data_IF_533733931705
#
_entry.id   IF_533733931705
#
_cell.length_a   1.000
_cell.length_b   1.000
_cell.length_c   1.000
_cell.angle_alpha   90.00
_cell.angle_beta   90.00
_cell.angle_gamma   90.00
#
_symmetry.space_group_name_H-M   'P 1'
#
loop_
_entity.id
_entity.type
_entity.pdbx_description
1 polymer ?
#
# COMPACT_ATOMS: atom_id res chain seq x y z
N UNK A 1 -23.02 -9.26 -18.35
CA UNK A 1 -21.65 -9.62 -18.99
C UNK A 1 -21.60 -10.64 -17.26
N UNK A 2 -21.51 -11.38 -17.83
CA UNK A 2 -21.02 -13.14 -17.11
C UNK A 2 -19.60 -12.51 -16.41
N UNK A 3 -19.99 -12.43 -15.13
CA UNK A 3 -18.66 -12.13 -14.47
C UNK A 3 -17.72 -13.37 -14.09
N UNK A 4 -16.62 -13.42 -13.78
CA UNK A 4 -15.68 -14.70 -13.45
C UNK A 4 -15.56 -15.01 -12.30
N UNK A 5 -16.15 -14.09 -11.64
CA UNK A 5 -16.18 -14.51 -9.94
C UNK A 5 -17.31 -15.20 -9.57
N UNK A 6 -16.88 -16.36 -8.68
CA UNK A 6 -17.62 -17.01 -8.18
C UNK A 6 -19.12 -16.58 -8.10
N UNK A 7 -18.99 -15.54 -7.37
CA UNK A 7 -20.71 -14.36 -6.76
C UNK A 7 -20.25 -13.40 -7.11
N UNK A 8 -21.92 -12.67 -6.74
CA UNK A 8 -21.98 -11.01 -7.22
C UNK A 8 -21.31 -10.21 -5.99
N UNK A 9 -21.23 -11.16 -4.78
CA UNK A 9 -20.34 -10.06 -3.63
C UNK A 9 -19.12 -9.74 -4.01
N UNK A 10 -18.03 -11.47 -4.40
CA UNK A 10 -16.72 -11.34 -5.01
C UNK A 10 -16.42 -10.44 -5.91
N UNK A 11 -17.42 -10.27 -6.72
CA UNK A 11 -17.59 -9.20 -8.04
C UNK A 11 -17.76 -7.68 -7.55
N UNK A 12 -18.71 -7.75 -6.66
CA UNK A 12 -18.76 -6.31 -5.96
C UNK A 12 -17.62 -6.08 -5.12
N UNK A 13 -16.87 -6.67 -4.43
CA UNK A 13 -15.75 -6.25 -3.48
C UNK A 13 -14.52 -5.74 -4.52
N UNK A 14 -14.46 -6.88 -5.74
CA UNK A 14 -13.77 -6.63 -6.56
C UNK A 14 -13.98 -5.49 -7.28
N UNK A 15 -14.90 -5.08 -7.80
CA UNK A 15 -15.21 -3.64 -8.46
C UNK A 15 -15.02 -2.39 -7.51
N UNK A 16 -15.45 -2.48 -6.32
CA UNK A 16 -15.22 -1.47 -5.13
C UNK A 16 -14.32 -0.81 -4.81
N UNK A 17 -13.37 -2.15 -4.72
CA UNK A 17 -11.97 -1.65 -3.87
C UNK A 17 -10.71 -1.72 -4.81
N UNK A 18 -10.49 -3.14 -5.78
CA UNK A 18 -9.20 -3.34 -6.57
C UNK A 18 -9.86 -2.86 -7.93
N UNK A 19 -10.84 -3.09 -8.84
CA UNK A 19 -10.72 -2.85 -9.90
C UNK A 19 -10.47 -0.95 -10.43
N UNK A 20 -9.73 -0.40 -11.27
CA UNK A 20 -9.22 0.62 -11.43
C UNK A 20 -9.92 1.39 -12.21
N UNK A 21 -10.41 2.36 -12.51
CA UNK A 21 -11.20 2.90 -13.66
C UNK A 21 -10.82 3.60 -14.72
N UNK A 22 -11.01 3.06 -15.68
CA UNK A 22 -10.78 3.47 -17.11
C UNK A 22 -11.19 4.45 -17.96
N UNK A 23 -10.56 5.99 -17.90
CA UNK A 23 -11.30 6.63 -18.57
C UNK A 23 -11.25 6.89 -19.75
N UNK A 24 -10.87 6.09 -21.02
CA UNK A 24 -10.73 6.11 -22.44
C UNK A 24 -12.02 5.12 -22.18
N UNK A 25 -12.49 3.95 -21.82
CA UNK A 25 -13.61 3.51 -22.12
C UNK A 25 -14.84 3.70 -20.75
N UNK A 26 -14.67 4.36 -20.32
CA UNK A 26 -15.79 5.01 -19.11
C UNK A 26 -15.69 4.02 -18.08
N UNK A 27 -15.28 2.76 -17.84
CA UNK A 27 -15.88 2.05 -16.51
C UNK A 27 -14.46 1.44 -15.96
N UNK A 28 -14.67 0.87 -14.80
CA UNK A 28 -13.56 -0.06 -13.63
C UNK A 28 -13.34 -1.32 -14.93
N UNK A 29 -12.01 -1.83 -14.57
CA UNK A 29 -11.37 -2.90 -15.28
C UNK A 29 -12.33 -4.15 -14.94
N UNK A 30 -12.54 -5.09 -15.52
CA UNK A 30 -12.69 -6.31 -15.35
C UNK A 30 -11.79 -7.43 -13.96
N UNK A 31 -12.03 -8.21 -13.56
CA UNK A 31 -11.37 -9.56 -12.75
C UNK A 31 -9.71 -9.74 -13.67
N UNK A 32 -9.85 -10.35 -14.60
CA UNK A 32 -9.66 -10.46 -15.98
C UNK A 32 -8.33 -9.00 -16.42
N UNK A 33 -8.42 -7.77 -16.19
CA UNK A 33 -8.14 -6.97 -16.53
C UNK A 33 -6.99 -6.03 -15.38
N UNK A 34 -7.73 -6.38 -14.58
CA UNK A 34 -7.30 -6.61 -13.13
C UNK A 34 -5.95 -7.09 -12.49
N UNK A 35 -6.25 -8.42 -13.07
CA UNK A 35 -5.04 -9.65 -12.90
C UNK A 35 -3.84 -9.30 -14.01
N UNK A 36 -4.39 -8.74 -15.58
CA UNK A 36 -3.11 -8.38 -16.39
C UNK A 36 -2.45 -7.15 -15.98
N UNK A 37 -3.11 -5.88 -15.38
CA UNK A 37 -2.29 -5.23 -15.12
C UNK A 37 -1.29 -5.43 -14.52
N UNK A 38 -1.40 -6.31 -12.93
CA UNK A 38 -0.87 -6.35 -12.04
C UNK A 38 0.18 -7.26 -12.54
N UNK A 39 0.05 -8.92 -13.37
CA UNK A 39 1.06 -9.65 -13.76
C UNK A 39 2.44 -8.40 -14.65
N UNK A 40 1.68 -7.75 -15.54
CA UNK A 40 2.13 -7.14 -16.58
C UNK A 40 3.25 -6.03 -16.02
N UNK A 41 2.89 -5.28 -14.72
CA UNK A 41 3.62 -4.63 -14.13
C UNK A 41 4.79 -5.12 -13.23
N UNK A 42 4.39 -6.27 -12.61
CA UNK A 42 5.80 -7.12 -12.25
C UNK A 42 6.97 -8.19 -13.12
N UNK A 43 6.13 -8.12 -13.92
CA UNK A 43 7.03 -8.93 -15.27
C UNK A 43 7.87 -7.50 -15.83
N UNK A 44 7.57 -6.51 -15.87
CA UNK A 44 8.05 -5.24 -16.59
C UNK A 44 9.59 -5.42 -15.25
N UNK A 45 8.76 -5.27 -13.70
CA UNK A 45 9.38 -3.92 -12.83
C UNK A 45 10.55 -5.26 -12.97
N UNK A 46 10.91 -7.12 -13.29
CA UNK A 46 11.67 -8.04 -12.60
C UNK A 46 12.50 -8.09 -14.25
N UNK A 47 12.27 -7.53 -14.88
CA UNK A 47 13.40 -7.04 -16.07
C UNK A 47 12.17 -8.91 -17.49
N UNK A 48 11.47 -9.31 -16.81
CA UNK A 48 10.54 -10.10 -17.80
C UNK A 48 11.17 -11.38 -17.69
N UNK A 49 11.53 -11.47 -15.95
CA UNK A 49 12.55 -13.07 -15.73
C UNK A 49 12.05 -14.25 -16.16
N UNK A 50 12.82 -14.61 -17.01
CA UNK A 50 12.17 -15.88 -17.38
C UNK A 50 12.15 -17.20 -16.91
N UNK A 51 12.72 -16.85 -15.47
CA UNK A 51 12.36 -18.11 -14.04
C UNK A 51 10.81 -18.26 -13.98
N UNK A 52 10.35 -17.18 -13.67
CA UNK A 52 9.00 -17.02 -13.05
C UNK A 52 7.75 -17.19 -14.36
N UNK A 53 7.36 -18.49 -13.91
CA UNK A 53 6.34 -19.29 -14.70
C UNK A 53 5.07 -18.04 -14.99
N UNK A 54 4.97 -16.53 -15.71
CA UNK A 54 3.74 -15.85 -16.00
C UNK A 54 2.39 -16.23 -16.38
N UNK A 55 2.16 -17.37 -16.90
CA UNK A 55 1.25 -17.41 -17.59
C UNK A 55 0.96 -18.61 -16.51
N UNK A 56 1.39 -19.41 -16.04
CA UNK A 56 0.96 -20.14 -14.86
C UNK A 56 0.45 -19.65 -13.78
N UNK A 57 1.51 -18.76 -13.42
CA UNK A 57 0.53 -17.83 -12.25
C UNK A 57 -0.28 -16.90 -12.39
N UNK A 58 -0.54 -16.09 -13.57
CA UNK A 58 -1.88 -15.48 -14.45
C UNK A 58 -3.10 -16.07 -14.60
N UNK A 59 -2.55 -17.52 -14.38
CA UNK A 59 -3.93 -18.70 -14.44
C UNK A 59 -4.49 -18.81 -13.63
N UNK A 60 -3.57 -19.16 -12.10
CA UNK A 60 -3.92 -19.27 -11.04
C UNK A 60 -4.54 -18.29 -10.17
N UNK A 61 -3.87 -17.17 -10.91
CA UNK A 61 -4.69 -15.66 -10.01
C UNK A 61 -6.13 -15.67 -10.49
N UNK A 62 -6.43 -15.84 -11.69
CA UNK A 62 -7.33 -15.85 -12.44
C UNK A 62 -8.85 -16.92 -12.05
N UNK A 63 -8.07 -18.16 -11.73
CA UNK A 63 -9.03 -19.13 -11.10
C UNK A 63 -9.33 -19.38 -9.70
N UNK A 64 -8.38 -18.21 -8.58
CA UNK A 64 -8.67 -18.28 -7.70
C UNK A 64 -7.73 -19.24 -7.28
N UNK A 65 -7.10 -19.88 -7.69
CA UNK A 65 -6.23 -20.68 -6.62
C UNK A 65 -4.67 -20.26 -5.89
N UNK A 66 -4.31 -18.90 -6.37
CA UNK A 66 -3.63 -18.45 -5.83
C UNK A 66 -3.80 -17.02 -5.26
N UNK A 67 -3.60 -16.22 -4.60
CA UNK A 67 -4.68 -15.07 -4.50
C UNK A 67 -3.09 -13.89 -3.76
N UNK A 68 -2.41 -12.97 -4.70
CA UNK A 68 -1.37 -11.93 -4.49
C UNK A 68 -1.42 -11.15 -3.19
N UNK A 69 -0.67 -10.02 -3.09
CA UNK A 69 -1.32 -9.71 -1.55
C UNK A 69 -2.55 -8.28 -2.54
N UNK A 70 -3.39 -8.52 -1.86
CA UNK A 70 -4.42 -7.89 -1.91
C UNK A 70 -3.71 -6.06 -2.31
N UNK A 71 -2.90 -5.31 -1.47
CA UNK A 71 -2.61 -4.14 -1.48
C UNK A 71 -1.71 -4.30 -2.87
N UNK A 72 -0.89 -5.17 -3.54
CA UNK A 72 -0.27 -4.40 -4.52
C UNK A 72 -0.95 -5.29 -5.75
N UNK A 73 -2.37 -6.04 -5.88
CA UNK A 73 -3.19 -5.90 -6.62
C UNK A 73 -3.94 -4.66 -7.27
N UNK A 74 -4.34 -3.60 -5.93
CA UNK A 74 -4.96 -2.78 -5.77
C UNK A 74 -4.31 -1.44 -6.62
N UNK A 75 -2.58 -1.21 -6.11
CA UNK A 75 -2.22 -0.99 -6.25
C UNK A 75 -0.88 -0.60 -7.26
N UNK A 76 -0.59 -1.69 -8.07
CA UNK A 76 0.15 -2.21 -9.00
C UNK A 76 -0.06 -1.59 -10.58
N UNK A 77 1.32 -0.85 -10.78
CA UNK A 77 1.08 0.39 -11.67
C UNK A 77 0.99 1.69 -10.95
N UNK A 78 0.61 2.81 -11.48
CA UNK A 78 1.35 4.54 -11.01
C UNK A 78 1.28 4.45 -9.63
N UNK A 79 0.78 4.05 -8.79
CA UNK A 79 0.87 4.38 -7.65
C UNK A 79 2.24 3.53 -7.27
N UNK A 80 2.49 2.37 -7.23
CA UNK A 80 4.14 1.61 -7.19
C UNK A 80 5.08 2.16 -7.93
N UNK A 81 4.64 2.70 -9.10
CA UNK A 81 5.38 3.75 -9.45
C UNK A 81 6.20 4.33 -8.91
N UNK A 82 5.24 5.30 -8.13
CA UNK A 82 5.49 6.39 -7.83
C UNK A 82 6.13 6.08 -6.30
N UNK A 83 5.99 5.32 -5.42
CA UNK A 83 5.81 4.98 -4.35
C UNK A 83 6.05 3.48 -4.04
N UNK A 84 6.87 2.51 -3.87
CA UNK A 84 6.80 1.45 -3.57
C UNK A 84 6.22 0.90 -2.16
N UNK A 85 6.16 2.22 -1.39
CA UNK A 85 5.64 1.72 0.18
C UNK A 85 4.37 2.00 0.03
N UNK A 86 3.24 1.81 -0.74
CA UNK A 86 1.96 1.90 -1.07
C UNK A 86 1.28 0.47 -1.37
N UNK A 87 2.86 -0.51 -1.90
CA UNK A 87 2.58 -1.90 -1.72
C UNK A 87 2.18 -2.80 -0.42
N UNK A 88 3.03 -2.13 0.16
CA UNK A 88 2.68 -2.83 1.72
C UNK A 88 1.60 -2.29 2.71
N UNK A 89 0.64 -3.21 3.59
CA UNK A 89 -0.30 -3.14 3.86
C UNK A 89 -0.16 -2.76 5.30
N UNK A 90 1.56 -3.10 6.06
CA UNK A 90 1.66 -2.76 7.69
C UNK A 90 2.71 -1.91 7.32
N UNK A 91 3.79 -1.47 8.62
CA UNK A 91 4.92 -1.29 8.83
C UNK A 91 5.47 -1.09 10.14
N UNK A 92 6.00 -1.26 10.76
CA UNK A 92 6.47 -0.11 12.55
C UNK A 92 7.85 0.23 12.25
N UNK A 93 7.47 1.09 13.01
CA UNK A 93 8.53 2.34 13.87
C UNK A 93 8.95 2.39 15.08
N UNK A 94 9.98 2.39 15.72
CA UNK A 94 10.18 2.51 17.04
C UNK A 94 10.68 4.21 17.18
N UNK A 95 10.02 4.54 18.02
CA UNK A 95 10.00 5.79 18.45
C UNK A 95 11.55 6.00 19.11
N UNK A 96 12.66 5.86 18.35
CA UNK A 96 14.07 6.80 19.11
C UNK A 96 14.40 7.82 19.00
N UNK A 97 14.06 8.34 17.71
CA UNK A 97 14.28 9.55 17.46
C UNK A 97 13.48 10.41 17.03
N UNK A 98 13.51 12.24 16.82
CA UNK A 98 12.36 12.54 16.63
C UNK A 98 11.93 12.31 14.93
N UNK A 99 12.91 12.28 14.24
CA UNK A 99 12.56 11.85 12.63
C UNK A 99 12.12 10.67 12.42
N UNK A 100 11.47 9.86 13.60
CA UNK A 100 10.52 8.46 13.19
C UNK A 100 9.17 9.49 13.39
N UNK A 101 8.75 10.39 13.82
CA UNK A 101 7.38 11.05 13.29
C UNK A 101 7.67 11.15 12.05
N UNK A 102 8.40 12.16 11.09
CA UNK A 102 8.13 12.24 9.85
C UNK A 102 8.10 11.13 8.86
N UNK A 103 8.56 10.01 9.52
CA UNK A 103 8.92 8.83 9.18
C UNK A 103 7.30 7.98 8.74
N UNK A 104 7.08 7.98 10.54
CA UNK A 104 5.42 7.58 10.53
C UNK A 104 4.53 8.41 9.26
N UNK A 105 4.63 9.58 9.41
CA UNK A 105 3.50 10.38 8.86
C UNK A 105 3.84 10.01 6.97
N UNK A 106 4.93 9.67 6.82
CA UNK A 106 5.31 9.69 5.43
C UNK A 106 4.57 8.42 4.69
N UNK A 107 4.85 7.37 5.46
CA UNK A 107 4.43 5.71 5.43
C UNK A 107 2.96 5.90 5.04
N UNK A 108 2.38 6.38 6.65
CA UNK A 108 1.13 6.65 6.26
C UNK A 108 0.25 7.81 5.43
N UNK A 109 1.12 8.44 4.80
CA UNK A 109 0.38 9.25 3.17
C UNK A 109 0.62 8.61 2.32
N UNK A 110 1.86 7.44 2.00
CA UNK A 110 1.58 6.39 1.21
C UNK A 110 0.27 5.42 1.50
N UNK A 111 -0.69 5.47 2.17
CA UNK A 111 -1.60 4.58 2.62
C UNK A 111 -1.20 3.18 3.40
N UNK A 112 -0.01 2.89 3.89
CA UNK A 112 0.71 2.10 4.47
C UNK A 112 -0.02 2.10 6.40
N UNK A 113 -0.37 1.14 6.81
CA UNK A 113 -0.53 1.51 8.66
C UNK A 113 0.65 1.14 9.11
N UNK A 114 1.09 2.11 9.56
CA UNK A 114 2.30 2.25 10.71
C UNK A 114 1.77 1.75 12.34
N UNK A 115 1.95 0.47 12.69
CA UNK A 115 2.35 0.43 14.08
C UNK A 115 4.33 1.24 14.93
N UNK A 116 3.55 1.61 16.14
CA UNK A 116 5.28 2.32 16.73
C UNK A 116 5.17 1.57 18.11
N UNK A 117 6.52 1.55 18.60
CA UNK A 117 6.83 1.65 19.77
C UNK A 117 7.27 2.73 20.58
N UNK A 118 6.49 3.16 21.65
CA UNK A 118 6.89 3.94 22.88
C UNK A 118 7.37 3.05 24.11
N UNK A 119 8.34 2.02 24.17
CA UNK A 119 8.93 1.68 24.97
C UNK A 119 10.22 2.33 25.52
N UNK A 120 10.50 1.99 26.67
CA UNK A 120 11.66 2.74 27.46
C UNK A 120 12.61 2.85 26.87
N UNK A 121 13.02 1.13 26.26
CA UNK A 121 14.36 1.01 25.65
C UNK A 121 14.39 2.37 24.44
N UNK A 122 13.46 2.58 23.31
CA UNK A 122 13.29 3.52 22.40
C UNK A 122 13.35 4.95 22.67
N UNK A 123 12.71 5.63 23.41
CA UNK A 123 11.96 6.30 24.01
C UNK A 123 13.39 7.40 24.90
N UNK A 124 14.03 6.19 25.49
CA UNK A 124 15.19 7.04 26.46
C UNK A 124 16.42 7.94 25.32
N UNK A 125 16.03 7.36 24.06
CA UNK A 125 17.34 8.03 23.43
C UNK A 125 16.76 9.30 22.81
N UNK A 126 15.47 9.72 23.24
CA UNK A 126 15.16 11.22 22.50
C UNK A 126 15.38 12.23 23.18
N UNK A 127 15.72 13.18 22.52
CA UNK A 127 16.31 14.44 23.17
C UNK A 127 15.35 15.05 24.69
N UNK A 128 15.89 15.32 25.50
CA UNK A 128 15.23 15.98 26.97
C UNK A 128 14.46 17.05 26.26
N UNK A 129 12.97 17.26 26.63
CA UNK A 129 12.20 17.99 26.63
C UNK A 129 12.67 19.58 27.18
N UNK A 130 12.88 20.49 26.15
CA UNK A 130 13.43 22.06 26.29
C UNK A 130 12.75 22.48 27.66
N UNK A 131 12.88 23.24 28.50
CA UNK A 131 12.29 23.58 29.70
C UNK A 131 11.45 25.13 28.88
N UNK A 132 12.09 25.69 27.76
CA UNK A 132 11.18 26.57 27.06
C UNK A 132 10.59 25.85 25.57
N UNK A 133 9.54 25.85 25.15
CA UNK A 133 8.87 25.42 24.33
C UNK A 133 8.93 26.89 23.12
N UNK A 134 9.68 26.19 22.00
CA UNK A 134 10.10 27.23 20.94
C UNK A 134 8.48 27.43 20.29
N UNK A 135 7.54 28.38 19.95
CA UNK A 135 6.11 28.48 19.37
C UNK A 135 6.31 27.59 18.23
N UNK A 136 7.81 27.30 17.47
CA UNK A 136 7.06 26.17 16.41
C UNK A 136 7.19 24.82 16.51
N UNK A 137 7.64 24.67 17.61
CA UNK A 137 7.77 23.07 18.44
C UNK A 137 5.99 23.11 19.01
N UNK A 138 4.89 24.16 19.51
CA UNK A 138 3.54 23.35 19.98
C UNK A 138 3.11 23.02 18.57
N UNK A 139 3.22 24.06 17.46
CA UNK A 139 2.29 23.74 15.88
C UNK A 139 2.74 22.29 15.21
N UNK A 140 3.83 21.61 15.64
CA UNK A 140 4.44 20.30 15.12
C UNK A 140 3.44 19.24 15.98
N UNK A 141 3.24 19.52 17.24
CA UNK A 141 2.24 19.00 18.64
C UNK A 141 1.15 18.61 18.00
N UNK A 142 0.59 20.14 17.96
CA UNK A 142 -0.79 20.29 17.71
C UNK A 142 -1.38 19.51 16.04
N UNK A 143 -0.59 19.41 15.20
CA UNK A 143 -0.83 18.98 14.07
C UNK A 143 -1.15 17.27 13.93
N UNK A 144 -0.37 16.42 15.18
CA UNK A 144 -0.19 15.32 15.31
C UNK A 144 -1.51 14.93 16.05
N UNK A 145 -2.57 16.03 16.87
CA UNK A 145 -3.10 15.69 17.89
C UNK A 145 -4.91 15.94 17.33
N UNK A 146 -4.46 17.05 16.14
CA UNK A 146 -5.99 16.90 14.94
C UNK A 146 -6.14 15.72 13.78
N UNK A 147 -5.44 14.74 13.54
CA UNK A 147 -5.06 13.48 13.25
C UNK A 147 -5.74 12.50 13.36
#
# INVERSE_FOLDING_TARGET
MATRLPSIYQDFIHISRYARYNDEIGRRETWDETVDRYINFFKEKTDNNKKVPWDELRAAILDLEVMPSMRCLMTAGPALDKDQVAGYNCSYVAIDNVKAFDEIMYILMCGTGVGFSVESKYTNKLPEVPEELHPTDTTIVLSLIHI
#
